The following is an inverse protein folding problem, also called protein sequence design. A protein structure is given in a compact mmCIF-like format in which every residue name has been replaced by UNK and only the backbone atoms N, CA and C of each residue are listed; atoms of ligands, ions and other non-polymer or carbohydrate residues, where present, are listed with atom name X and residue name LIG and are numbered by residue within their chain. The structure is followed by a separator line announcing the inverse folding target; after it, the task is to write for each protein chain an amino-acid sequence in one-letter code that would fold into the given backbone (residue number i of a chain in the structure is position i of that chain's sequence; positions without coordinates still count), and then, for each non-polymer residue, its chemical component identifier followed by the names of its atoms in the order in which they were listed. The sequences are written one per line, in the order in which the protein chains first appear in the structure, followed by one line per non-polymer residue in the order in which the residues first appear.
data_IF_718065554293
#
_entry.id   IF_718065554293
#
_cell.length_a   1.000
_cell.length_b   1.000
_cell.length_c   1.000
_cell.angle_alpha   90.00
_cell.angle_beta   90.00
_cell.angle_gamma   90.00
#
_symmetry.space_group_name_H-M   'P 1'
#
loop_
_entity.id
_entity.type
_entity.pdbx_description
1 polymer ?
#
# COMPACT_ATOMS: atom_id res chain seq x y z
N UNK A 1 -32.05 10.92 -10.15
CA UNK A 1 -31.03 11.61 -11.44
C UNK A 1 -31.57 11.53 -12.98
N UNK A 2 -31.15 12.22 -13.70
CA UNK A 2 -31.53 12.35 -14.84
C UNK A 2 -29.92 12.38 -15.83
N UNK A 3 -29.64 12.15 -16.91
CA UNK A 3 -28.37 12.17 -17.38
C UNK A 3 -27.81 13.39 -18.02
N UNK A 4 -28.67 14.55 -17.87
CA UNK A 4 -28.31 15.59 -17.90
C UNK A 4 -27.72 16.43 -16.94
N UNK A 5 -28.52 15.44 -15.45
CA UNK A 5 -27.59 16.19 -14.43
C UNK A 5 -26.44 15.33 -14.01
N UNK A 6 -26.10 14.75 -15.01
CA UNK A 6 -24.75 13.71 -14.59
C UNK A 6 -23.76 14.70 -15.30
N UNK A 7 -23.98 15.14 -16.91
CA UNK A 7 -23.08 16.38 -17.16
C UNK A 7 -23.25 17.61 -16.54
N UNK A 8 -24.35 18.11 -15.90
CA UNK A 8 -23.97 19.46 -15.06
C UNK A 8 -23.34 19.09 -14.07
N UNK A 9 -23.01 17.84 -13.53
CA UNK A 9 -22.28 18.10 -12.46
C UNK A 9 -21.02 19.00 -12.27
N UNK A 10 -20.88 19.61 -11.17
CA UNK A 10 -19.60 20.40 -11.76
C UNK A 10 -19.02 20.17 -10.35
N UNK A 11 -17.72 20.23 -10.23
CA UNK A 11 -16.84 19.64 -8.99
C UNK A 11 -16.53 21.19 -8.03
N UNK A 12 -16.38 20.33 -7.00
CA UNK A 12 -16.59 19.23 -5.71
C UNK A 12 -17.89 19.00 -5.66
N UNK A 13 -18.54 17.96 -5.90
CA UNK A 13 -19.81 17.15 -6.14
C UNK A 13 -20.27 15.95 -5.47
N UNK A 14 -20.75 15.67 -4.48
CA UNK A 14 -21.33 14.13 -4.70
C UNK A 14 -23.38 14.00 -4.71
N UNK A 15 -23.62 13.95 -5.78
CA UNK A 15 -25.08 13.57 -6.27
C UNK A 15 -25.17 11.90 -5.73
N UNK A 16 -26.60 11.51 -5.15
CA UNK A 16 -27.25 10.72 -4.89
C UNK A 16 -28.44 10.51 -5.94
N UNK A 17 -28.51 9.14 -6.32
CA UNK A 17 -29.44 8.63 -7.32
C UNK A 17 -30.17 7.56 -6.86
N UNK A 18 -30.24 6.99 -5.87
CA UNK A 18 -30.95 6.18 -5.01
C UNK A 18 -30.04 5.11 -4.75
N UNK A 19 -31.12 3.89 -4.21
CA UNK A 19 -30.28 2.54 -3.70
C UNK A 19 -28.99 2.24 -3.82
N UNK A 20 -28.08 3.64 -2.80
CA UNK A 20 -26.70 3.57 -2.81
C UNK A 20 -25.95 4.19 -3.57
N UNK A 21 -26.37 4.20 -5.11
CA UNK A 21 -25.96 4.32 -6.08
C UNK A 21 -25.70 6.44 -6.02
N UNK A 22 -24.21 6.59 -6.18
CA UNK A 22 -23.97 7.95 -6.00
C UNK A 22 -22.66 8.67 -7.10
N UNK A 23 -23.00 9.50 -8.20
CA UNK A 23 -21.94 10.01 -8.87
C UNK A 23 -21.08 11.04 -7.82
N UNK A 24 -19.83 10.65 -7.63
CA UNK A 24 -18.71 11.95 -6.85
C UNK A 24 -17.94 12.32 -8.52
N UNK A 25 -18.09 13.91 -8.27
CA UNK A 25 -17.16 14.90 -9.34
C UNK A 25 -16.49 15.50 -8.49
N UNK A 26 -15.34 15.38 -9.22
CA UNK A 26 -13.59 16.15 -8.53
C UNK A 26 -13.48 16.79 -9.37
N UNK A 27 -12.38 17.82 -9.33
CA UNK A 27 -11.77 18.23 -10.40
C UNK A 27 -10.47 18.01 -10.48
N UNK A 28 -10.16 17.64 -11.99
CA UNK A 28 -8.95 16.98 -12.86
C UNK A 28 -8.28 17.71 -13.57
N UNK A 29 -7.11 18.84 -13.29
CA UNK A 29 -6.56 19.40 -14.05
C UNK A 29 -7.49 20.39 -14.33
N UNK A 30 -7.79 20.60 -15.65
CA UNK A 30 -8.09 21.65 -16.49
C UNK A 30 -9.75 21.12 -16.64
N UNK A 31 -10.09 19.96 -16.38
CA UNK A 31 -11.51 19.34 -16.46
C UNK A 31 -12.23 18.78 -15.38
N UNK A 32 -12.94 18.34 -15.48
CA UNK A 32 -13.97 17.69 -14.03
C UNK A 32 -14.15 15.96 -14.67
N UNK A 33 -13.53 15.26 -13.38
CA UNK A 33 -13.66 13.66 -13.51
C UNK A 33 -15.07 13.52 -12.69
N UNK A 34 -15.89 12.64 -13.19
CA UNK A 34 -16.79 12.31 -12.45
C UNK A 34 -17.00 10.70 -12.69
N UNK A 35 -17.44 10.22 -11.51
CA UNK A 35 -17.42 8.63 -11.25
C UNK A 35 -18.59 8.32 -10.35
N UNK A 36 -18.50 6.99 -10.70
CA UNK A 36 -19.60 6.10 -10.07
C UNK A 36 -19.38 5.36 -8.98
N UNK A 37 -19.82 5.25 -7.94
CA UNK A 37 -19.79 4.84 -6.55
C UNK A 37 -20.81 4.30 -5.61
N UNK A 38 -20.65 3.28 -5.17
CA UNK A 38 -21.74 2.47 -4.98
C UNK A 38 -21.58 2.30 -3.43
N UNK A 39 -22.58 2.74 -2.35
CA UNK A 39 -22.30 2.82 -1.14
C UNK A 39 -23.04 1.88 -0.72
N UNK A 40 -22.38 0.45 0.24
CA UNK A 40 -23.34 -0.58 0.75
C UNK A 40 -22.28 -0.83 2.50
N UNK A 41 -23.20 -1.57 2.48
CA UNK A 41 -22.81 -2.74 4.35
C UNK A 41 -21.67 -4.07 3.97
N UNK A 42 -20.88 -4.24 4.26
CA UNK A 42 -20.15 -5.69 4.08
C UNK A 42 -21.22 -6.41 4.94
N UNK A 43 -21.39 -8.11 4.21
CA UNK A 43 -22.09 -8.45 5.13
C UNK A 43 -21.72 -9.19 6.06
N UNK A 44 -20.09 -9.56 5.59
CA UNK A 44 -19.13 -10.01 6.79
C UNK A 44 -18.69 -9.46 7.77
N UNK A 45 -18.23 -8.45 7.63
CA UNK A 45 -17.45 -7.22 8.56
C UNK A 45 -18.49 -5.85 8.82
N UNK A 46 -19.84 -6.48 8.23
CA UNK A 46 -20.44 -5.09 9.02
C UNK A 46 -20.39 -3.32 8.68
N UNK A 47 -18.84 -3.28 7.64
CA UNK A 47 -18.54 -1.79 8.15
C UNK A 47 -19.48 -1.30 6.63
N UNK A 48 -19.27 -0.01 6.28
CA UNK A 48 -19.94 0.81 5.37
C UNK A 48 -18.35 0.59 4.11
N UNK A 49 -18.84 0.10 3.24
CA UNK A 49 -17.60 0.37 1.74
C UNK A 49 -18.23 0.75 0.73
N UNK A 50 -17.25 1.47 -0.20
CA UNK A 50 -17.73 2.09 -1.25
C UNK A 50 -17.09 1.22 -2.23
N UNK A 51 -17.76 1.05 -3.74
CA UNK A 51 -17.30 0.40 -4.62
C UNK A 51 -17.19 1.30 -5.69
N UNK A 52 -16.28 1.19 -6.42
CA UNK A 52 -16.36 2.33 -7.51
C UNK A 52 -16.85 1.22 -8.82
N UNK A 53 -18.03 2.13 -9.47
CA UNK A 53 -18.47 1.01 -10.06
C UNK A 53 -18.05 1.55 -12.24
N UNK A 54 -17.18 2.71 -11.93
CA UNK A 54 -16.64 3.89 -13.19
C UNK A 54 -16.19 4.94 -13.34
N UNK A 55 -16.18 5.35 -14.63
CA UNK A 55 -16.11 6.74 -15.11
C UNK A 55 -17.19 7.05 -15.72
N UNK A 56 -17.96 8.06 -14.95
CA UNK A 56 -19.11 8.10 -15.71
C UNK A 56 -19.18 8.85 -17.06
N UNK A 57 -18.05 8.83 -18.38
CA UNK A 57 -17.92 8.57 -19.37
C UNK A 57 -18.00 7.53 -19.87
N UNK A 58 -17.10 6.24 -19.61
CA UNK A 58 -17.37 4.92 -19.65
C UNK A 58 -18.65 4.51 -19.49
N UNK A 59 -19.34 4.49 -18.51
CA UNK A 59 -20.82 3.90 -17.82
C UNK A 59 -21.76 5.04 -17.85
N UNK A 60 -22.49 4.64 -18.90
CA UNK A 60 -23.71 5.09 -18.91
C UNK A 60 -24.75 5.35 -17.46
N UNK A 61 -25.79 6.53 -17.22
CA UNK A 61 -26.48 6.07 -15.72
C UNK A 61 -26.70 4.71 -15.76
N UNK A 62 -27.89 4.53 -17.05
CA UNK A 62 -28.48 3.00 -17.03
C UNK A 62 -27.68 2.01 -16.29
N UNK A 63 -26.41 2.00 -17.13
CA UNK A 63 -25.60 0.82 -16.72
C UNK A 63 -24.85 0.92 -15.34
N UNK A 64 -25.12 1.89 -14.80
CA UNK A 64 -24.12 2.48 -13.46
C UNK A 64 -25.41 1.95 -12.60
N UNK A 65 -26.80 2.00 -12.63
CA UNK A 65 -27.88 1.54 -12.05
C UNK A 65 -28.02 0.07 -12.16
N UNK A 66 -27.90 -0.52 -13.44
CA UNK A 66 -27.61 -2.23 -13.76
C UNK A 66 -26.59 -3.04 -12.75
N UNK A 67 -25.10 -2.00 -12.89
CA UNK A 67 -24.10 -2.69 -11.99
C UNK A 67 -24.86 -2.52 -10.42
N UNK A 68 -25.45 -1.20 -9.89
CA UNK A 68 -25.54 -1.43 -8.71
C UNK A 68 -26.40 -2.30 -8.26
N UNK A 69 -27.81 -2.48 -9.14
CA UNK A 69 -28.56 -3.69 -8.92
C UNK A 69 -27.91 -5.06 -8.89
N UNK A 70 -26.89 -5.64 -9.55
CA UNK A 70 -26.16 -6.69 -9.94
C UNK A 70 -25.54 -6.89 -8.35
N UNK A 71 -24.47 -5.61 -7.64
CA UNK A 71 -24.03 -5.43 -6.76
C UNK A 71 -25.23 -5.69 -5.26
N UNK A 72 -26.01 -5.08 -5.43
CA UNK A 72 -27.33 -5.54 -4.73
C UNK A 72 -27.98 -6.62 -4.35
N UNK A 73 -28.17 -7.80 -5.79
CA UNK A 73 -28.15 -9.28 -5.92
C UNK A 73 -27.46 -9.43 -4.61
N UNK A 74 -25.77 -9.64 -4.99
CA UNK A 74 -24.72 -10.18 -4.39
C UNK A 74 -24.77 -9.99 -2.98
N UNK A 75 -25.10 -8.47 -2.50
CA UNK A 75 -25.65 -8.72 -0.83
C UNK A 75 -26.46 -9.12 -0.27
N UNK A 76 -27.68 -9.50 -1.07
CA UNK A 76 -28.92 -10.30 -0.92
C UNK A 76 -28.63 -11.69 -0.65
N UNK A 77 -27.39 -12.49 -1.45
CA UNK A 77 -26.96 -13.61 -1.12
C UNK A 77 -25.93 -13.62 -0.40
N UNK A 78 -25.40 -12.74 0.27
CA UNK A 78 -24.59 -12.44 1.36
C UNK A 78 -22.86 -12.23 0.77
N UNK A 79 -22.89 -11.89 -0.10
CA UNK A 79 -21.65 -12.36 -0.99
C UNK A 79 -21.06 -10.58 -0.94
N UNK A 80 -20.19 -10.40 -0.44
CA UNK A 80 -19.31 -8.96 -1.21
C UNK A 80 -19.03 -8.84 -2.12
N UNK A 81 -19.32 -7.78 -3.38
CA UNK A 81 -18.84 -7.55 -4.70
C UNK A 81 -17.83 -7.31 -4.56
N UNK A 82 -17.06 -6.65 -3.87
CA UNK A 82 -15.58 -6.18 -3.77
C UNK A 82 -14.50 -7.61 -4.11
N UNK A 83 -14.99 -8.41 -3.50
CA UNK A 83 -14.07 -9.64 -2.68
C UNK A 83 -14.16 -10.32 -3.65
N UNK A 84 -15.90 -10.23 -4.10
CA UNK A 84 -16.27 -11.10 -5.84
C UNK A 84 -15.12 -10.82 -6.90
N UNK A 85 -15.56 -9.68 -7.07
CA UNK A 85 -14.45 -9.10 -8.09
C UNK A 85 -13.13 -9.38 -7.85
N UNK A 86 -12.51 -9.54 -6.52
CA UNK A 86 -11.20 -9.43 -6.30
C UNK A 86 -10.78 -10.93 -7.10
N UNK A 87 -11.31 -11.77 -5.90
CA UNK A 87 -11.16 -13.06 -6.78
C UNK A 87 -11.30 -13.55 -8.14
N UNK A 88 -12.45 -12.97 -8.66
CA UNK A 88 -12.38 -13.19 -10.16
C UNK A 88 -11.13 -12.41 -11.13
N UNK A 89 -10.74 -11.35 -10.71
CA UNK A 89 -9.45 -10.96 -11.29
C UNK A 89 -8.04 -11.99 -10.61
N UNK A 90 -7.84 -12.48 -9.56
CA UNK A 90 -7.09 -13.46 -9.27
C UNK A 90 -7.15 -14.40 -9.78
N UNK A 91 -8.42 -15.32 -10.05
CA UNK A 91 -8.31 -16.57 -10.86
C UNK A 91 -8.56 -16.26 -12.37
N UNK A 92 -8.43 -15.37 -13.05
CA UNK A 92 -8.13 -14.84 -14.34
C UNK A 92 -6.52 -14.19 -14.41
N UNK A 93 -6.08 -14.14 -13.67
CA UNK A 93 -4.66 -13.48 -13.76
C UNK A 93 -3.86 -14.97 -13.46
N UNK A 94 -4.44 -16.16 -12.92
CA UNK A 94 -3.79 -17.58 -12.74
C UNK A 94 -3.90 -18.08 -14.26
N UNK A 95 -5.12 -18.28 -14.57
CA UNK A 95 -5.69 -18.54 -15.63
C UNK A 95 -4.60 -18.07 -16.91
N UNK A 96 -4.26 -16.67 -17.15
CA UNK A 96 -3.69 -16.30 -18.15
C UNK A 96 -2.51 -16.69 -17.87
N UNK A 97 -1.32 -17.34 -16.51
CA UNK A 97 -0.20 -17.42 -16.63
C UNK A 97 -0.45 -19.01 -16.78
N UNK A 98 -0.90 -19.70 -16.37
CA UNK A 98 -1.55 -21.32 -16.85
C UNK A 98 -1.43 -21.28 -18.49
N UNK A 99 -1.86 -20.27 -19.02
CA UNK A 99 -1.66 -20.12 -20.64
C UNK A 99 -0.76 -19.49 -20.93
N UNK A 100 0.37 -18.98 -20.65
CA UNK A 100 2.14 -18.82 -21.12
C UNK A 100 2.68 -20.08 -21.31
N UNK A 101 3.69 -19.84 -22.23
CA UNK A 101 4.68 -20.87 -23.00
C UNK A 101 5.87 -21.04 -21.95
N UNK A 102 6.67 -21.74 -21.74
CA UNK A 102 7.90 -21.52 -20.94
C UNK A 102 8.68 -20.33 -21.67
N UNK A 103 8.78 -20.29 -22.97
CA UNK A 103 9.54 -19.12 -23.77
C UNK A 103 9.07 -17.60 -23.48
N UNK A 104 7.97 -17.55 -23.39
CA UNK A 104 7.40 -16.49 -22.88
C UNK A 104 7.48 -16.57 -21.40
N UNK A 105 7.36 -17.02 -20.74
CA UNK A 105 8.06 -16.86 -19.36
C UNK A 105 9.12 -16.40 -19.09
N UNK A 106 10.18 -17.47 -19.95
CA UNK A 106 11.91 -17.19 -19.92
C UNK A 106 12.44 -15.46 -20.52
N UNK A 107 11.86 -15.17 -21.31
CA UNK A 107 11.99 -13.94 -22.00
C UNK A 107 11.61 -13.02 -21.41
N UNK A 108 10.28 -12.85 -20.77
CA UNK A 108 9.89 -12.20 -19.49
C UNK A 108 10.67 -11.95 -18.29
N UNK A 109 11.63 -13.37 -17.50
CA UNK A 109 12.62 -13.67 -16.37
C UNK A 109 13.66 -12.83 -17.34
N UNK A 110 14.00 -13.03 -18.27
CA UNK A 110 15.58 -12.23 -18.70
C UNK A 110 15.25 -10.93 -18.85
N UNK A 111 13.87 -9.79 -19.41
CA UNK A 111 13.98 -8.67 -19.46
C UNK A 111 13.79 -8.12 -18.13
N UNK A 112 13.39 -8.98 -16.52
CA UNK A 112 13.08 -7.93 -15.17
C UNK A 112 14.87 -8.26 -14.67
N UNK A 113 15.48 -8.87 -15.96
CA UNK A 113 17.07 -9.19 -14.78
C UNK A 113 17.46 -8.42 -15.47
N UNK A 114 17.35 -8.08 -16.60
CA UNK A 114 18.23 -7.02 -17.35
C UNK A 114 17.95 -5.73 -16.81
N UNK A 115 16.88 -5.14 -16.17
CA UNK A 115 16.53 -4.04 -15.81
C UNK A 115 17.11 -4.10 -14.33
N UNK A 116 17.70 -5.07 -13.56
CA UNK A 116 18.31 -5.49 -12.17
C UNK A 116 19.28 -5.61 -12.07
N UNK A 117 20.33 -5.51 -12.91
CA UNK A 117 21.47 -6.43 -13.14
C UNK A 117 22.21 -5.68 -12.12
N UNK A 118 23.04 -6.54 -11.13
CA UNK A 118 24.06 -6.26 -10.24
C UNK A 118 25.28 -5.76 -11.36
N UNK A 119 25.54 -3.88 -11.08
CA UNK A 119 26.53 -2.98 -11.58
C UNK A 119 27.62 -4.74 -11.77
N UNK A 120 28.03 -4.58 -13.15
CA UNK A 120 29.77 -5.69 -13.19
C UNK A 120 30.51 -4.94 -11.59
N UNK A 121 31.54 -5.83 -12.01
CA UNK A 121 32.45 -5.05 -10.67
C UNK A 121 33.77 -4.07 -11.38
N UNK A 122 33.43 -3.97 -12.78
CA UNK A 122 34.33 -3.21 -13.75
C UNK A 122 33.48 -1.98 -13.46
N UNK A 123 31.85 -1.52 -12.87
CA UNK A 123 31.05 -0.53 -13.20
C UNK A 123 31.37 0.02 -11.43
N UNK A 124 31.51 -0.63 -10.55
CA UNK A 124 32.37 -0.53 -9.24
C UNK A 124 33.59 0.29 -9.08
N UNK A 125 34.90 0.15 -10.02
CA UNK A 125 35.74 0.96 -10.39
C UNK A 125 35.53 1.67 -11.48
N UNK A 126 34.98 2.84 -10.86
CA UNK A 126 34.73 3.96 -11.70
C UNK A 126 36.02 4.57 -11.10
N UNK A 127 37.06 5.30 -11.56
CA UNK A 127 37.76 5.57 -11.48
C UNK A 127 37.44 6.99 -10.79
N UNK A 128 37.58 7.36 -10.03
CA UNK A 128 36.93 8.81 -9.18
C UNK A 128 37.57 9.98 -10.04
N UNK A 129 36.23 10.85 -10.72
CA UNK A 129 36.76 12.00 -11.49
C UNK A 129 37.58 13.16 -10.81
N UNK A 130 38.79 12.96 -11.87
CA UNK A 130 40.27 13.61 -11.27
C UNK A 130 40.10 14.71 -10.29
N UNK A 131 39.88 15.15 -8.95
CA UNK A 131 39.53 15.67 -7.94
C UNK A 131 40.85 16.70 -8.28
N UNK A 132 41.30 17.72 -8.98
CA UNK A 132 42.01 18.94 -9.12
C UNK A 132 41.87 19.43 -8.19
N UNK A 133 43.15 18.98 -6.93
CA UNK A 133 43.34 19.96 -5.94
C UNK A 133 44.11 21.10 -6.33
N UNK A 134 42.89 22.17 -5.91
CA UNK A 134 43.13 23.45 -6.15
C UNK A 134 44.94 24.03 -5.64
N UNK A 135 45.53 24.56 -6.31
CA UNK A 135 46.71 25.02 -5.44
C UNK A 135 46.17 26.35 -4.31
N UNK A 136 45.86 25.52 -3.24
CA UNK A 136 45.81 26.75 -2.10
C UNK A 136 47.22 27.44 -2.33
N UNK A 137 47.68 28.88 -2.68
CA UNK A 137 48.62 29.45 -2.66
C UNK A 137 48.79 29.87 -1.27
N UNK A 138 49.65 29.50 -0.83
CA UNK A 138 50.37 29.96 0.66
C UNK A 138 50.48 31.73 0.14
N UNK A 139 49.77 32.41 0.92
CA UNK A 139 49.97 33.66 1.60
C UNK A 139 50.66 33.97 2.85
N UNK A 140 51.66 34.92 3.12
CA UNK A 140 52.17 34.55 4.56
C UNK A 140 51.41 35.54 5.21
N UNK A 141 51.62 35.57 6.67
CA UNK A 141 51.34 35.94 7.58
C UNK A 141 52.29 37.34 7.78
N UNK A 142 51.20 38.38 7.93
CA UNK A 142 51.62 39.56 8.45
C UNK A 142 50.42 40.20 9.29
N UNK A 143 50.74 41.21 10.42
CA UNK A 143 50.27 41.16 11.50
C UNK A 143 49.92 43.30 10.96
N UNK A 144 48.67 43.56 11.66
CA UNK A 144 48.65 45.20 12.15
C UNK A 144 47.17 45.28 12.32
N UNK A 145 46.72 45.27 13.70
CA UNK A 145 46.28 46.06 14.39
C UNK A 145 45.83 47.63 13.86
N UNK A 146 44.31 47.82 13.81
CA UNK A 146 43.89 48.85 15.61
C UNK A 146 42.18 49.01 15.21
N UNK A 147 41.84 49.08 16.04
CA UNK A 147 40.78 50.20 16.72
C UNK A 147 39.58 50.22 15.71
N UNK A 148 38.17 50.49 15.74
CA UNK A 148 36.79 51.55 16.39
C UNK A 148 35.65 50.76 16.00
N UNK A 149 34.50 50.09 16.25
CA UNK A 149 33.91 51.37 17.73
C UNK A 149 32.27 51.05 17.36
N UNK A 150 31.27 50.94 18.05
CA UNK A 150 30.28 50.64 17.72
C UNK A 150 29.36 49.33 18.20
N UNK A 151 29.42 49.81 19.30
CA UNK A 151 28.08 49.48 20.70
C UNK A 151 26.59 48.96 19.96
N UNK A 152 25.60 47.99 19.89
CA UNK A 152 24.73 47.87 20.79
C UNK A 152 24.29 46.94 21.45
N UNK A 153 24.39 47.18 23.01
CA UNK A 153 23.38 45.71 23.63
C UNK A 153 21.87 46.16 23.81
N UNK A 154 21.71 44.85 24.36
CA UNK A 154 20.55 44.53 25.18
C UNK A 154 19.20 44.64 24.57
N UNK A 155 18.18 43.84 25.34
CA UNK A 155 18.41 42.73 26.10
C UNK A 155 17.22 41.67 26.34
N UNK A 156 17.40 40.53 26.21
CA UNK A 156 16.54 39.52 27.17
C UNK A 156 14.76 39.90 27.74
N UNK A 157 13.82 38.92 27.31
CA UNK A 157 13.11 38.87 28.82
C UNK A 157 12.06 37.91 28.38
N UNK A 158 11.38 36.76 29.62
CA UNK A 158 12.05 36.04 30.17
C UNK A 158 11.49 34.66 29.91
N UNK A 159 12.34 33.69 31.07
CA UNK A 159 11.90 32.20 31.56
C UNK A 159 10.81 32.91 32.82
N UNK A 160 10.01 31.92 33.16
CA UNK A 160 9.10 31.97 34.36
C UNK A 160 9.32 30.26 34.58
N UNK A 161 9.81 30.27 35.14
CA UNK A 161 9.87 28.57 35.64
C UNK A 161 9.44 29.19 37.35
N UNK A 162 8.30 27.84 37.69
CA UNK A 162 8.47 27.46 38.87
C UNK A 162 7.13 27.50 39.72
N UNK A 163 6.49 26.35 39.76
CA UNK A 163 5.71 25.56 40.76
C UNK A 163 4.49 25.83 41.02
N UNK A 164 3.55 25.13 41.06
CA UNK A 164 3.24 23.68 42.61
C UNK A 164 2.17 23.08 41.77
N UNK A 165 2.42 21.97 42.71
CA UNK A 165 1.85 20.39 42.93
C UNK A 165 0.03 20.59 43.17
N UNK A 166 -0.20 19.42 42.31
CA UNK A 166 -0.79 18.06 43.40
C UNK A 166 -2.20 17.54 42.97
N UNK A 167 -2.16 16.34 42.45
CA UNK A 167 -3.42 15.34 42.78
C UNK A 167 -4.27 15.17 41.84
N UNK A 168 -4.03 13.86 41.24
CA UNK A 168 -5.20 12.59 41.12
C UNK A 168 -4.17 11.70 40.74
N UNK A 169 -4.38 10.29 41.46
CA UNK A 169 -3.25 9.50 40.28
C UNK A 169 -4.54 8.57 39.90
N UNK A 170 -4.05 7.76 38.81
CA UNK A 170 -4.45 6.28 38.49
C UNK A 170 -3.10 5.31 38.23
N UNK A 171 -2.64 4.27 38.31
CA UNK A 171 -1.08 3.83 38.13
C UNK A 171 -1.46 3.71 36.54
N UNK A 172 -0.24 3.69 35.67
CA UNK A 172 -0.71 3.81 34.31
C UNK A 172 0.33 2.37 34.49
N UNK A 173 -0.35 1.00 34.60
CA UNK A 173 0.37 -0.38 34.58
C UNK A 173 2.02 -0.34 33.31
N UNK A 174 3.06 -0.84 34.16
CA UNK A 174 3.82 -1.18 33.18
C UNK A 174 3.53 -2.02 31.81
N UNK A 175 4.20 -0.84 30.97
CA UNK A 175 3.70 -2.22 29.82
C UNK A 175 5.53 -3.05 29.72
N UNK A 176 4.43 -4.32 29.50
CA UNK A 176 5.76 -5.41 29.92
C UNK A 176 7.02 -5.14 28.53
N UNK A 177 8.05 -5.50 28.87
CA UNK A 177 9.44 -5.66 27.35
C UNK A 177 8.96 -6.75 27.11
N UNK A 178 9.28 -5.63 25.88
CA UNK A 178 8.84 -6.04 24.29
C UNK A 178 9.92 -7.33 24.37
N UNK A 179 9.66 -8.80 24.50
CA UNK A 179 10.82 -10.03 24.63
C UNK A 179 11.34 -9.95 22.80
N UNK A 180 12.47 -9.70 22.58
CA UNK A 180 13.51 -10.36 21.94
C UNK A 180 13.27 -11.56 21.16
N UNK A 181 12.59 -11.81 20.74
CA UNK A 181 13.08 -13.72 20.14
C UNK A 181 12.16 -13.74 18.91
N UNK A 182 13.73 -14.10 18.16
CA UNK A 182 13.63 -14.26 16.63
C UNK A 182 13.32 -15.96 17.04
N UNK A 183 11.38 -16.26 16.49
CA UNK A 183 11.04 -17.61 16.95
C UNK A 183 10.57 -17.99 15.18
N UNK A 184 11.37 -17.72 14.41
CA UNK A 184 10.63 -18.22 13.08
C UNK A 184 11.15 -19.56 12.62
N UNK A 185 11.77 -20.16 13.02
CA UNK A 185 12.40 -20.98 12.76
C UNK A 185 11.92 -22.72 13.75
N UNK A 186 10.79 -23.01 14.15
CA UNK A 186 10.67 -24.39 15.18
C UNK A 186 9.11 -24.57 14.37
N UNK A 187 8.62 -23.95 13.50
CA UNK A 187 7.18 -24.64 12.87
C UNK A 187 7.38 -25.62 11.51
N UNK A 188 8.36 -25.19 10.95
CA UNK A 188 8.64 -26.21 9.97
C UNK A 188 8.78 -27.40 9.95
N UNK A 189 9.59 -27.62 11.19
CA UNK A 189 10.23 -29.16 11.12
C UNK A 189 9.34 -30.08 11.56
N UNK A 190 8.15 -29.11 12.67
CA UNK A 190 7.00 -29.82 13.40
C UNK A 190 5.67 -30.46 12.03
N UNK A 191 5.96 -29.83 11.06
CA UNK A 191 4.69 -29.98 9.97
C UNK A 191 5.01 -30.87 8.99
N UNK A 192 6.71 -31.07 9.22
CA UNK A 192 7.23 -32.03 7.79
C UNK A 192 7.11 -33.58 8.59
N UNK A 193 7.33 -33.82 9.64
CA UNK A 193 7.41 -35.01 10.63
C UNK A 193 6.15 -35.42 10.93
N UNK A 194 4.68 -34.69 10.71
CA UNK A 194 3.05 -35.21 10.69
C UNK A 194 2.51 -35.68 9.35
N UNK A 195 3.50 -35.05 8.24
CA UNK A 195 2.83 -35.20 7.16
C UNK A 195 3.44 -36.57 6.94
N UNK A 196 4.92 -37.12 7.19
CA UNK A 196 5.59 -38.66 7.03
C UNK A 196 4.78 -39.50 7.54
N UNK A 197 4.20 -39.24 8.74
CA UNK A 197 3.79 -40.48 9.49
C UNK A 197 2.04 -40.76 8.89
N UNK A 198 1.41 -39.94 8.52
CA UNK A 198 0.09 -39.96 7.72
C UNK A 198 0.31 -40.57 6.59
N UNK A 199 1.02 -40.53 5.95
CA UNK A 199 1.52 -41.18 4.27
C UNK A 199 1.96 -42.79 4.81
N UNK A 200 2.35 -42.92 5.65
CA UNK A 200 3.20 -44.42 6.17
C UNK A 200 1.96 -45.38 6.70
N UNK A 201 1.16 -44.97 7.18
CA UNK A 201 0.26 -45.60 7.95
C UNK A 201 -1.33 -45.69 6.35
N UNK A 202 -1.50 -45.19 5.66
CA UNK A 202 -2.59 -45.27 4.44
C UNK A 202 -1.85 -45.82 3.65
N UNK A 203 -0.40 -46.36 3.20
CA UNK A 203 0.00 -47.22 2.46
C UNK A 203 0.37 -48.83 2.78
N UNK A 204 0.09 -48.19 4.48
CA UNK A 204 0.27 -50.13 5.07
C UNK A 204 -1.05 -50.50 5.18
N UNK A 205 -2.01 -50.09 5.02
CA UNK A 205 -3.94 -50.38 5.28
C UNK A 205 -4.10 -50.92 3.65
N UNK A 206 -3.56 -49.89 2.32
CA UNK A 206 -3.72 -50.29 1.13
C UNK A 206 -3.08 -52.09 0.98
N UNK A 207 -1.66 -52.16 1.65
CA UNK A 207 -0.73 -53.30 1.35
C UNK A 207 -1.98 -54.67 2.30
N UNK A 208 -2.50 -54.69 2.96
CA UNK A 208 -3.26 -55.97 3.80
C UNK A 208 -4.49 -55.37 3.18
N UNK A 209 -5.07 -54.83 2.15
CA UNK A 209 -6.44 -54.61 1.59
C UNK A 209 -6.29 -55.44 -0.25
N UNK A 210 -5.46 -55.38 -0.57
CA UNK A 210 -4.78 -56.23 -1.83
C UNK A 210 -3.79 -57.34 -1.38
N UNK A 211 -4.74 -58.67 -1.12
CA UNK A 211 -3.95 -60.04 -0.53
C UNK A 211 -2.71 -60.59 -1.70
N UNK A 212 -1.17 -60.21 -1.63
CA UNK A 212 -0.52 -61.21 -2.65
C UNK A 212 0.01 -61.71 -1.29
#
# INVERSE_FOLDING_TARGET
MTAAAVKAAAAPAMLHDGGGLYLKAEAAGDGEQRSWLFRYTAPATSKRRWMGLGSAEAVSLKDARAAAEKARQQLEAGIDPIDKRKLERAAAAVEADHARTFKQAALEYVETKRGNGRPTREALVGDPPGVRLSPHRLAPRGCARHLSGGNRLHQDSPETDLDNQAGNGAPREAAPLRPCWSTRALTAIAVRRTIRLAWCELSTSWAKATGR
#
